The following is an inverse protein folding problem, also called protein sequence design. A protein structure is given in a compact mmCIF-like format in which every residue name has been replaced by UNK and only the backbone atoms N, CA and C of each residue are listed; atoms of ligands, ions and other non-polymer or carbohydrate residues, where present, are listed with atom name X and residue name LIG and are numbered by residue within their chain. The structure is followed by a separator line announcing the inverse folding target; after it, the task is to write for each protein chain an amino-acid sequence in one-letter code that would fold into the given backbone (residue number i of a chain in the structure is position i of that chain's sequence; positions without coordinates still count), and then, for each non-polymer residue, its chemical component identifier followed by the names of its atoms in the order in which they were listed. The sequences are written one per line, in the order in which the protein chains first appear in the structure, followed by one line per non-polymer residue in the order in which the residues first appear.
data_IF_649079638600
#
_entry.id   IF_649079638600
#
_cell.length_a   1.000
_cell.length_b   1.000
_cell.length_c   1.000
_cell.angle_alpha   90.00
_cell.angle_beta   90.00
_cell.angle_gamma   90.00
#
_symmetry.space_group_name_H-M   'P 1'
#
loop_
_entity.id
_entity.type
_entity.pdbx_description
1 polymer ?
#
# COMPACT_ATOMS: atom_id res chain seq x y z
N UNK A 1 16.13 -32.88 20.22
CA UNK A 1 15.96 -31.13 20.11
C UNK A 1 16.37 -30.97 18.92
N UNK A 2 15.18 -30.43 17.81
CA UNK A 2 15.20 -30.37 16.14
C UNK A 2 15.11 -28.31 16.34
N UNK A 3 16.59 -27.85 15.67
CA UNK A 3 16.65 -26.59 15.60
C UNK A 3 16.47 -26.53 14.14
N UNK A 4 15.21 -26.04 13.88
CA UNK A 4 14.80 -25.47 12.70
C UNK A 4 15.82 -24.27 12.19
N UNK A 5 16.44 -24.77 10.99
CA UNK A 5 16.98 -23.45 10.53
C UNK A 5 15.89 -22.99 9.68
N UNK A 6 15.84 -21.45 10.24
CA UNK A 6 14.82 -20.33 9.60
C UNK A 6 15.56 -20.36 8.21
N UNK A 7 15.43 -20.92 7.15
CA UNK A 7 15.88 -20.22 5.91
C UNK A 7 15.03 -18.88 5.52
N UNK A 8 15.81 -17.71 5.61
CA UNK A 8 15.38 -16.54 5.66
C UNK A 8 15.51 -16.15 3.73
N UNK A 9 14.43 -16.39 2.97
CA UNK A 9 14.16 -16.43 1.62
C UNK A 9 14.53 -14.69 1.73
N UNK A 10 15.30 -14.43 0.78
CA UNK A 10 15.60 -12.71 0.60
C UNK A 10 14.03 -11.73 0.05
N UNK A 11 12.99 -12.08 0.32
CA UNK A 11 12.09 -11.84 0.04
C UNK A 11 11.25 -10.76 1.35
N UNK A 12 11.20 -9.03 1.25
CA UNK A 12 10.65 -8.14 2.08
C UNK A 12 9.22 -8.92 2.48
N UNK A 13 8.87 -9.06 4.12
CA UNK A 13 7.60 -9.47 4.46
C UNK A 13 7.65 -8.30 5.94
N UNK A 14 6.01 -7.91 5.49
CA UNK A 14 5.25 -7.16 6.64
C UNK A 14 4.63 -7.79 7.34
N UNK A 15 3.96 -7.10 8.74
CA UNK A 15 2.74 -7.98 9.56
C UNK A 15 1.42 -7.63 8.43
N UNK A 16 0.55 -8.79 8.25
CA UNK A 16 -0.84 -8.70 7.30
C UNK A 16 -2.16 -9.30 8.21
N UNK A 17 -3.59 -8.22 8.14
CA UNK A 17 -4.04 -8.50 8.63
C UNK A 17 -5.05 -9.77 9.08
N UNK A 18 -5.46 -10.03 9.89
CA UNK A 18 -6.17 -11.24 9.83
C UNK A 18 -7.43 -11.25 8.72
N UNK A 19 -7.51 -12.46 8.21
CA UNK A 19 -8.57 -12.84 6.50
C UNK A 19 -9.53 -12.16 6.79
N UNK A 20 -9.95 -12.28 8.06
CA UNK A 20 -11.52 -11.59 7.98
C UNK A 20 -11.64 -10.27 7.27
N UNK A 21 -10.76 -9.16 7.94
CA UNK A 21 -10.44 -8.14 7.91
C UNK A 21 -9.91 -7.62 5.94
N UNK A 22 -9.29 -8.76 5.55
CA UNK A 22 -8.80 -8.80 4.12
C UNK A 22 -9.87 -9.02 3.09
N UNK A 23 -10.94 -9.79 3.53
CA UNK A 23 -11.91 -10.60 2.76
C UNK A 23 -12.99 -9.29 2.72
N UNK A 24 -13.20 -8.29 3.92
CA UNK A 24 -13.95 -7.50 3.96
C UNK A 24 -13.23 -5.99 3.03
N UNK A 25 -12.20 -5.53 3.30
CA UNK A 25 -11.60 -4.92 2.51
C UNK A 25 -12.08 -5.05 0.77
N UNK A 26 -11.67 -6.21 0.58
CA UNK A 26 -11.46 -6.64 -1.02
C UNK A 26 -13.32 -6.52 -1.70
N UNK A 27 -14.07 -5.92 -0.69
CA UNK A 27 -15.42 -6.22 -1.62
C UNK A 27 -15.32 -4.75 -1.92
N UNK A 28 -14.56 -3.85 -1.65
CA UNK A 28 -14.65 -2.18 -2.23
C UNK A 28 -15.36 -1.87 -1.87
N UNK A 29 -16.59 -1.75 -0.59
CA UNK A 29 -17.61 -1.23 -0.29
C UNK A 29 -17.43 0.51 -0.27
N UNK A 30 -18.28 1.03 -0.49
CA UNK A 30 -18.44 2.50 -0.34
C UNK A 30 -18.44 3.22 0.77
N UNK A 31 -17.33 3.88 1.21
CA UNK A 31 -17.49 4.71 2.83
C UNK A 31 -18.55 5.43 2.34
N UNK A 32 -18.87 6.10 3.78
CA UNK A 32 -20.12 6.89 4.54
C UNK A 32 -19.76 8.06 3.46
N UNK A 33 -21.03 8.78 3.47
CA UNK A 33 -20.70 10.30 2.77
C UNK A 33 -19.65 11.55 3.39
N UNK A 34 -19.34 10.81 4.60
CA UNK A 34 -18.60 11.66 5.70
C UNK A 34 -17.09 11.66 5.56
N UNK A 35 -16.82 10.48 4.65
CA UNK A 35 -15.20 9.65 4.66
C UNK A 35 -15.18 9.45 2.92
N UNK A 36 -13.44 9.16 2.66
CA UNK A 36 -12.61 8.63 1.34
C UNK A 36 -12.71 7.75 1.54
N UNK A 37 -12.18 6.53 0.95
CA UNK A 37 -11.46 5.40 0.92
C UNK A 37 -10.30 5.91 0.34
N UNK A 38 -9.07 5.64 0.91
CA UNK A 38 -7.67 4.95 0.21
C UNK A 38 -6.89 3.97 0.24
N UNK A 39 -7.37 3.08 -1.08
CA UNK A 39 -6.66 1.83 -1.26
C UNK A 39 -5.33 2.25 -2.01
N UNK A 40 -4.42 1.67 -1.17
CA UNK A 40 -2.48 1.97 -1.70
C UNK A 40 -1.73 0.75 -1.47
N UNK A 41 -1.23 -0.06 -2.72
CA UNK A 41 -0.90 -1.07 -2.97
C UNK A 41 0.33 -1.43 -3.88
N UNK A 42 1.50 -1.87 -3.32
CA UNK A 42 2.41 -2.85 -3.61
C UNK A 42 1.88 -4.13 -4.47
N UNK A 43 1.78 -4.25 -6.16
CA UNK A 43 1.54 -5.03 -6.79
C UNK A 43 2.93 -6.45 -6.66
N UNK A 44 2.63 -7.58 -7.55
CA UNK A 44 3.63 -9.16 -7.33
C UNK A 44 5.14 -8.42 -8.37
N UNK A 45 5.46 -7.40 -9.18
CA UNK A 45 6.46 -7.08 -9.65
C UNK A 45 7.59 -7.36 -9.07
N UNK A 46 8.35 -8.40 -9.59
CA UNK A 46 9.61 -8.67 -8.78
C UNK A 46 10.96 -8.09 -8.84
N UNK A 47 10.74 -6.76 -9.79
CA UNK A 47 11.85 -5.67 -9.37
C UNK A 47 11.71 -4.92 -7.94
N UNK A 48 12.39 -4.96 -7.18
CA UNK A 48 12.43 -4.78 -5.64
C UNK A 48 12.04 -5.36 -4.99
N UNK A 49 11.87 -6.54 -4.73
CA UNK A 49 10.99 -7.30 -4.27
C UNK A 49 11.45 -7.91 -2.64
N UNK A 50 12.88 -7.28 -2.40
CA UNK A 50 12.90 -7.01 -1.12
C UNK A 50 13.36 -5.99 -0.23
N UNK A 51 12.65 -5.06 -1.10
CA UNK A 51 12.48 -3.90 -0.87
C UNK A 51 11.28 -3.72 -0.10
N UNK A 52 10.99 -2.74 1.59
CA UNK A 52 10.15 -2.20 2.57
C UNK A 52 10.43 -0.83 2.02
N UNK A 53 9.28 -0.06 1.87
CA UNK A 53 9.04 1.58 1.59
C UNK A 53 8.23 2.11 2.92
N UNK A 54 8.41 2.77 3.47
CA UNK A 54 7.49 3.37 4.59
C UNK A 54 6.10 4.12 3.23
N UNK A 55 5.12 4.34 4.08
CA UNK A 55 3.81 5.68 3.71
C UNK A 55 3.18 6.21 4.08
N UNK A 56 3.13 7.17 3.88
CA UNK A 56 2.61 7.98 5.01
C UNK A 56 1.10 8.80 4.02
N UNK A 57 0.17 9.29 5.00
CA UNK A 57 -1.19 10.25 4.62
C UNK A 57 -1.12 10.88 5.17
N UNK A 58 -0.92 12.44 4.66
CA UNK A 58 -0.38 14.22 5.26
C UNK A 58 0.22 13.92 6.16
N UNK A 59 1.37 13.33 6.15
CA UNK A 59 2.68 12.83 7.05
C UNK A 59 2.50 12.08 8.05
N UNK A 60 1.08 11.43 8.26
CA UNK A 60 1.18 10.84 9.18
C UNK A 60 1.64 9.12 8.63
N UNK A 61 2.49 8.13 9.08
CA UNK A 61 2.64 7.26 8.98
C UNK A 61 2.11 6.02 9.20
N UNK A 62 1.74 5.36 7.76
CA UNK A 62 0.68 4.51 7.88
C UNK A 62 1.02 2.86 7.75
N UNK A 63 2.49 2.82 7.64
CA UNK A 63 2.85 1.24 7.51
C UNK A 63 4.40 1.23 6.47
N UNK A 64 5.28 0.10 6.71
CA UNK A 64 5.92 -0.20 5.57
C UNK A 64 5.20 -1.08 4.13
N UNK A 65 5.15 -1.00 2.97
CA UNK A 65 4.55 -1.47 2.32
C UNK A 65 5.80 -2.75 1.58
N UNK A 66 5.47 -3.75 0.72
CA UNK A 66 6.29 -4.78 0.13
C UNK A 66 5.50 -5.01 -0.64
N UNK A 67 6.02 -5.98 -1.47
CA UNK A 67 5.32 -6.67 -2.59
C UNK A 67 4.67 -7.33 -2.04
N UNK A 68 3.17 -7.43 -2.54
CA UNK A 68 2.01 -8.10 -2.50
C UNK A 68 1.02 -7.24 -1.64
N UNK A 69 1.37 -6.86 -0.92
CA UNK A 69 0.64 -6.08 0.27
C UNK A 69 -0.21 -4.63 -0.64
N UNK A 70 -1.28 -4.22 -0.05
CA UNK A 70 -2.34 -3.44 -0.01
C UNK A 70 -2.57 -3.20 1.85
N UNK A 71 -3.05 -1.38 1.71
CA UNK A 71 -3.25 -0.99 2.75
C UNK A 71 -4.22 -0.26 2.26
N UNK A 72 -5.50 -0.39 3.19
CA UNK A 72 -7.11 0.26 3.23
C UNK A 72 -7.19 1.51 4.23
N UNK A 73 -7.40 2.59 3.69
CA UNK A 73 -7.39 3.99 5.06
C UNK A 73 -8.57 4.91 4.55
N UNK A 74 -9.16 5.04 5.87
CA UNK A 74 -10.37 6.03 5.41
C UNK A 74 -10.20 7.45 5.78
N UNK A 75 -9.93 8.59 4.84
CA UNK A 75 -9.62 9.98 5.53
C UNK A 75 -11.10 10.64 5.48
N UNK A 76 -11.22 12.08 5.91
CA UNK A 76 -12.08 12.92 5.72
C UNK A 76 -12.07 13.40 4.24
N UNK A 77 -13.11 14.04 3.35
CA UNK A 77 -12.72 13.97 1.99
C UNK A 77 -12.23 15.58 1.82
N UNK A 78 -11.72 16.13 0.55
CA UNK A 78 -10.79 16.74 0.97
C UNK A 78 -8.94 16.73 -0.02
N UNK A 79 -8.35 17.74 -0.13
CA UNK A 79 -6.96 17.61 -0.30
C UNK A 79 -6.14 16.42 0.25
N UNK A 80 -5.69 15.68 0.04
CA UNK A 80 -4.48 15.08 1.16
C UNK A 80 -3.45 14.58 0.36
N UNK A 81 -2.02 14.65 0.80
CA UNK A 81 -0.87 14.00 0.36
C UNK A 81 -0.45 12.44 1.06
N UNK A 82 0.05 11.88 -0.47
CA UNK A 82 0.23 10.62 0.33
C UNK A 82 2.14 10.64 -0.38
N UNK A 83 2.74 10.04 0.56
CA UNK A 83 3.66 9.77 0.28
C UNK A 83 4.24 8.62 0.18
N UNK A 84 5.58 8.36 -0.19
CA UNK A 84 6.10 6.98 -0.04
C UNK A 84 7.55 7.53 0.12
N UNK A 85 8.35 6.60 0.67
CA UNK A 85 9.91 6.40 1.17
C UNK A 85 10.46 6.13 0.02
N UNK A 86 11.50 6.75 -0.62
CA UNK A 86 12.68 6.69 -1.76
C UNK A 86 13.61 7.30 -1.21
N UNK A 87 14.72 6.85 -2.06
CA UNK A 87 16.67 6.62 -1.82
C UNK A 87 17.20 7.84 -1.48
N UNK A 88 16.21 9.71 -2.57
CA UNK A 88 16.67 10.57 -2.13
C UNK A 88 15.43 11.22 -1.60
N UNK A 89 14.85 10.63 -0.18
CA UNK A 89 13.83 11.30 -0.02
C UNK A 89 12.35 11.07 0.11
N UNK A 90 11.11 11.56 0.45
CA UNK A 90 9.78 11.09 0.03
C UNK A 90 9.42 11.48 -1.34
N UNK A 91 8.98 10.84 -2.30
CA UNK A 91 8.16 11.00 -3.46
C UNK A 91 6.28 11.54 -3.03
N UNK A 92 5.64 12.33 -3.25
CA UNK A 92 4.36 12.59 -2.97
C UNK A 92 3.34 12.75 -4.12
N UNK A 93 2.53 11.87 -3.92
CA UNK A 93 1.28 12.45 -4.49
C UNK A 93 -0.22 13.09 -3.98
N UNK A 94 -0.14 14.15 -4.57
CA UNK A 94 -1.70 14.78 -4.14
C UNK A 94 -3.19 14.38 -4.91
N UNK A 95 -4.03 13.94 -4.04
CA UNK A 95 -4.98 13.50 -4.57
C UNK A 95 -6.53 14.70 -4.14
N UNK A 96 -7.17 14.66 -4.56
CA UNK A 96 -8.55 15.31 -3.62
C UNK A 96 -9.56 14.34 -3.83
N UNK A 97 -10.02 13.93 -2.92
CA UNK A 97 -11.18 13.26 -2.06
C UNK A 97 -12.72 13.31 -2.03
N UNK A 98 -13.54 13.02 -2.86
CA UNK A 98 -15.20 13.25 -2.55
C UNK A 98 -15.28 11.72 -1.54
N UNK A 99 -16.20 12.17 -0.28
CA UNK A 99 -17.16 11.67 0.36
C UNK A 99 -17.69 10.30 -0.13
N UNK A 100 -17.75 9.39 -0.08
CA UNK A 100 -18.47 8.02 -0.47
C UNK A 100 -17.75 7.36 -1.51
N UNK A 101 -16.71 7.62 -1.60
CA UNK A 101 -15.43 7.32 -2.98
C UNK A 101 -14.50 6.58 -2.22
N UNK A 102 -13.98 5.92 -3.23
CA UNK A 102 -12.69 5.07 -2.81
C UNK A 102 -11.74 5.43 -4.21
N UNK A 103 -10.72 5.45 -3.64
CA UNK A 103 -9.52 5.91 -4.53
C UNK A 103 -8.25 4.84 -4.09
N UNK A 104 -7.76 4.62 -5.88
CA UNK A 104 -7.14 3.89 -5.52
C UNK A 104 -5.13 4.05 -6.28
N UNK A 105 -4.58 3.84 -5.20
CA UNK A 105 -2.86 3.97 -5.49
C UNK A 105 -1.83 3.37 -5.86
N UNK A 106 -1.30 3.02 -6.86
CA UNK A 106 0.25 1.91 -7.17
C UNK A 106 1.36 2.76 -6.42
N UNK A 107 1.65 2.03 -5.51
CA UNK A 107 3.05 2.29 -5.24
C UNK A 107 4.20 1.08 -5.83
N UNK A 108 4.87 1.48 -6.80
CA UNK A 108 5.69 0.87 -7.53
C UNK A 108 7.41 1.05 -7.34
N UNK A 109 8.25 -0.22 -7.63
CA UNK A 109 9.70 0.31 -7.56
C UNK A 109 10.19 0.74 -8.64
N UNK A 110 11.20 1.54 -8.80
CA UNK A 110 11.98 1.82 -10.20
C UNK A 110 13.35 1.93 -9.46
N UNK A 111 14.05 1.67 -10.60
CA UNK A 111 15.72 1.73 -10.28
C UNK A 111 16.24 2.82 -10.94
N UNK A 112 17.16 3.85 -9.64
CA UNK A 112 17.96 5.02 -10.30
C UNK A 112 18.88 4.82 -9.52
N UNK A 113 20.23 4.56 -10.54
CA UNK A 113 21.22 4.75 -10.22
C UNK A 113 21.84 3.26 -9.57
N UNK A 114 21.02 1.98 -9.47
CA UNK A 114 21.14 0.81 -8.89
C UNK A 114 20.68 0.91 -7.79
N UNK A 115 19.59 1.80 -7.24
CA UNK A 115 19.37 1.96 -5.92
C UNK A 115 17.69 1.94 -6.43
N UNK A 116 17.07 0.82 -5.77
CA UNK A 116 15.69 0.97 -5.93
C UNK A 116 14.82 1.58 -5.22
N UNK A 117 14.15 2.78 -6.21
CA UNK A 117 13.65 3.96 -5.39
C UNK A 117 11.94 3.44 -5.66
N UNK A 118 11.30 4.39 -4.55
CA UNK A 118 9.82 3.99 -4.76
C UNK A 118 9.30 5.23 -4.82
N UNK A 119 7.79 5.08 -5.69
CA UNK A 119 6.95 6.24 -5.99
C UNK A 119 5.56 5.87 -6.65
N UNK A 120 4.74 7.19 -6.34
CA UNK A 120 2.80 6.78 -6.57
C UNK A 120 2.51 7.18 -7.54
N UNK A 121 1.52 6.60 -7.96
CA UNK A 121 0.78 6.80 -9.30
C UNK A 121 -0.90 6.05 -8.79
N UNK A 122 -1.89 7.18 -9.51
CA UNK A 122 -3.35 7.07 -9.50
C UNK A 122 -3.68 5.70 -10.45
N UNK A 123 -4.56 4.84 -9.87
CA UNK A 123 -4.81 4.07 -11.21
C UNK A 123 -6.49 4.18 -11.19
N UNK A 124 -6.85 3.53 -12.22
CA UNK A 124 -8.49 3.18 -12.30
C UNK A 124 -8.64 2.15 -11.66
N UNK A 125 -9.99 2.39 -11.06
CA UNK A 125 -10.50 1.16 -10.21
C UNK A 125 -10.97 -0.22 -10.62
N UNK A 126 -10.85 -0.68 -11.87
CA UNK A 126 -11.54 -1.78 -12.42
C UNK A 126 -9.57 -2.66 -12.34
N UNK A 127 -8.84 -1.85 -12.78
CA UNK A 127 -7.23 -2.24 -12.50
C UNK A 127 -7.00 -2.49 -11.52
N UNK A 128 -7.42 -1.39 -10.43
CA UNK A 128 -6.70 -1.60 -9.35
C UNK A 128 -7.66 -2.82 -8.46
N UNK A 129 -8.78 -2.70 -8.76
CA UNK A 129 -9.08 -3.97 -7.83
C UNK A 129 -9.11 -5.26 -8.19
N UNK A 130 -8.87 -5.56 -9.72
CA UNK A 130 -8.40 -6.58 -9.68
C UNK A 130 -6.61 -6.93 -9.35
N UNK A 131 -5.85 -5.83 -9.08
CA UNK A 131 -4.62 -6.31 -8.61
C UNK A 131 -4.46 -6.52 -7.22
N UNK A 132 -5.22 -5.73 -6.55
CA UNK A 132 -5.51 -5.69 -4.97
C UNK A 132 -6.14 -7.04 -4.71
N UNK A 133 -7.37 -7.99 -5.39
CA UNK A 133 -7.82 -9.57 -4.98
C UNK A 133 -6.47 -10.30 -5.11
N UNK A 134 -5.59 -10.11 -5.52
CA UNK A 134 -4.08 -10.96 -5.60
C UNK A 134 -3.66 -10.69 -4.32
N UNK A 135 -3.44 -9.76 -3.43
CA UNK A 135 -2.94 -9.13 -2.61
C UNK A 135 -3.19 -9.23 -1.18
N UNK A 136 -2.53 -9.31 -0.10
CA UNK A 136 -2.46 -9.18 1.39
C UNK A 136 -3.12 -7.81 1.58
N UNK A 137 -4.00 -7.82 2.47
CA UNK A 137 -3.79 -6.03 3.60
C UNK A 137 -2.73 -6.23 4.64
N UNK A 138 -2.45 -4.85 4.75
CA UNK A 138 -1.50 -4.71 5.76
C UNK A 138 -2.23 -4.75 7.33
N UNK A 139 -1.71 -5.35 8.17
CA UNK A 139 -1.83 -4.84 9.85
C UNK A 139 -2.37 -3.49 9.93
N UNK A 140 -3.10 -2.95 10.37
CA UNK A 140 -3.51 -1.88 10.76
C UNK A 140 -2.55 -1.11 12.17
N UNK A 141 -1.63 -0.23 12.07
CA UNK A 141 -0.95 0.31 13.16
C UNK A 141 -1.67 0.76 14.08
N UNK A 142 -1.59 0.42 15.46
CA UNK A 142 -2.65 1.18 16.58
C UNK A 142 -2.10 2.34 17.04
#
# INVERSE_FOLDING_TARGET
MLVGTLILTGCAKVAVAPESENVQAKQFNAPTKDKSGIYIYRDGSILGAGLKKNLYIDDKFIGESARNIYFYKTVKPGKHKISTESEFGNNDLYITTQGGKNYFIRQYIRMVFFVGGANLESVDEEKAKAAIKKLKLARSLQ
#
